data_IF_337908828689
#
_entry.id   IF_337908828689
#
_cell.length_a   1.000
_cell.length_b   1.000
_cell.length_c   1.000
_cell.angle_alpha   90.00
_cell.angle_beta   90.00
_cell.angle_gamma   90.00
#
_symmetry.space_group_name_H-M   'P 1'
#
loop_
_entity.id
_entity.type
_entity.pdbx_description
1 polymer ?
#
# COMPACT_ATOMS: atom_id res chain seq x y z
N UNK A 1 21.53 80.09 15.89
CA UNK A 1 20.16 79.11 15.26
C UNK A 1 20.93 77.59 14.74
N UNK A 2 20.78 77.00 14.82
CA UNK A 2 21.67 75.80 14.66
C UNK A 2 20.56 74.57 14.85
N UNK A 3 20.12 74.02 13.04
CA UNK A 3 19.32 73.04 13.42
C UNK A 3 19.83 71.66 13.00
N UNK A 4 19.76 70.82 13.94
CA UNK A 4 20.33 69.51 13.84
C UNK A 4 19.12 68.49 13.37
N UNK A 5 19.81 68.09 12.29
CA UNK A 5 18.58 66.79 11.89
C UNK A 5 19.64 65.50 11.46
N UNK A 6 18.16 64.49 12.02
CA UNK A 6 19.06 63.24 12.70
C UNK A 6 18.27 62.00 12.18
N UNK A 7 18.40 61.92 11.07
CA UNK A 7 18.21 60.53 10.67
C UNK A 7 16.97 59.24 11.18
N UNK A 8 15.59 59.22 10.58
CA UNK A 8 15.16 58.05 10.93
C UNK A 8 15.98 56.65 10.30
N UNK A 9 16.08 55.45 11.07
CA UNK A 9 16.82 54.43 10.22
C UNK A 9 15.94 53.43 10.16
N UNK A 10 15.30 53.47 9.05
CA UNK A 10 14.89 52.09 8.45
C UNK A 10 15.33 50.89 8.36
N UNK A 11 14.83 49.88 9.95
CA UNK A 11 14.95 48.59 10.09
C UNK A 11 14.15 47.50 9.18
N UNK A 12 14.80 47.02 8.01
CA UNK A 12 14.49 46.01 6.87
C UNK A 12 14.11 45.03 7.62
N UNK A 13 13.20 44.12 8.16
CA UNK A 13 13.15 42.80 8.41
C UNK A 13 13.17 42.23 7.48
N UNK A 14 14.58 41.27 7.54
CA UNK A 14 14.75 40.37 6.21
C UNK A 14 14.11 39.19 7.02
N UNK A 15 12.58 38.32 6.17
CA UNK A 15 12.22 37.22 6.59
C UNK A 15 12.97 36.60 5.95
N UNK A 16 13.80 35.82 6.49
CA UNK A 16 14.63 34.90 5.96
C UNK A 16 13.26 33.60 5.98
N UNK A 17 12.73 33.49 4.38
CA UNK A 17 12.31 32.17 4.23
C UNK A 17 13.33 30.98 4.24
N UNK A 18 13.24 30.20 5.14
CA UNK A 18 14.12 28.93 5.71
C UNK A 18 13.09 27.88 4.73
N UNK A 19 13.68 27.83 3.68
CA UNK A 19 12.77 26.39 3.06
C UNK A 19 13.71 25.29 4.12
N UNK A 20 12.71 25.02 4.46
CA UNK A 20 12.81 23.73 5.46
C UNK A 20 12.60 23.27 4.05
N UNK A 21 13.27 22.22 3.75
CA UNK A 21 13.55 21.37 2.30
C UNK A 21 12.86 19.85 2.95
N UNK A 22 12.10 20.00 2.92
CA UNK A 22 11.27 18.64 3.59
C UNK A 22 12.13 17.52 3.00
N UNK A 23 12.64 16.93 3.36
CA UNK A 23 13.24 15.74 2.82
C UNK A 23 12.17 14.85 2.25
N UNK A 24 12.26 14.88 0.73
CA UNK A 24 11.61 13.90 0.02
C UNK A 24 11.98 12.51 0.80
N UNK A 25 10.78 12.13 1.43
CA UNK A 25 10.83 10.29 1.86
C UNK A 25 11.35 9.53 1.06
N UNK A 26 12.62 9.23 0.85
CA UNK A 26 13.02 8.71 -0.42
C UNK A 26 12.71 7.16 -0.54
N UNK A 27 11.31 6.86 -0.88
CA UNK A 27 11.10 5.23 -0.75
C UNK A 27 11.90 4.56 -1.17
N UNK A 28 12.59 3.17 -0.59
CA UNK A 28 13.04 1.96 -1.16
C UNK A 28 12.22 1.18 -1.71
N UNK A 29 13.28 0.85 -2.80
CA UNK A 29 12.64 -0.38 -4.05
C UNK A 29 12.95 -1.83 -3.09
N UNK A 30 12.03 -2.15 -3.28
CA UNK A 30 11.87 -3.74 -2.17
C UNK A 30 11.07 -4.11 -1.77
N UNK A 31 11.03 -5.06 -1.06
CA UNK A 31 9.85 -5.64 0.08
C UNK A 31 9.85 -5.40 1.67
N UNK A 32 8.59 -4.68 1.42
CA UNK A 32 8.40 -4.18 2.83
C UNK A 32 7.47 -5.35 3.38
N UNK A 33 7.47 -5.62 4.83
CA UNK A 33 7.13 -6.90 5.49
C UNK A 33 5.89 -6.24 7.03
N UNK A 34 5.43 -6.88 7.04
CA UNK A 34 4.64 -6.60 8.49
C UNK A 34 3.30 -7.28 9.39
N UNK A 35 2.48 -6.75 9.65
CA UNK A 35 1.31 -7.04 10.37
C UNK A 35 0.45 -6.10 10.00
N UNK A 36 -0.90 -6.73 10.12
CA UNK A 36 -1.90 -6.14 10.43
C UNK A 36 -2.40 -5.97 11.83
N UNK A 37 -3.32 -5.09 12.36
CA UNK A 37 -4.19 -5.30 13.77
C UNK A 37 -4.43 -6.39 14.24
N UNK A 38 -4.58 -7.24 13.96
CA UNK A 38 -5.45 -8.68 13.68
C UNK A 38 -4.43 -9.49 14.03
N UNK A 39 -3.25 -9.35 13.40
CA UNK A 39 -1.76 -10.02 13.81
C UNK A 39 -1.69 -10.83 12.16
N UNK A 40 -2.32 -10.78 10.83
CA UNK A 40 -2.34 -11.32 9.95
C UNK A 40 -0.56 -10.82 9.49
N UNK A 41 -0.18 -11.30 8.31
CA UNK A 41 1.15 -11.19 7.91
C UNK A 41 0.86 -10.04 6.25
N UNK A 42 1.36 -8.62 6.31
CA UNK A 42 1.35 -8.21 5.11
C UNK A 42 2.52 -8.37 4.14
N UNK A 43 2.86 -8.41 3.09
CA UNK A 43 3.97 -7.92 2.42
C UNK A 43 3.66 -6.91 0.90
N UNK A 44 4.17 -5.90 0.97
CA UNK A 44 4.48 -5.12 -0.17
C UNK A 44 5.62 -5.11 -0.54
N UNK A 45 5.45 -5.12 -2.09
CA UNK A 45 6.32 -4.76 -3.31
C UNK A 45 6.64 -3.25 -3.73
N UNK A 46 7.67 -2.82 -3.35
CA UNK A 46 8.08 -1.54 -4.20
C UNK A 46 9.08 -1.22 -5.32
N UNK A 47 8.44 -0.96 -6.31
CA UNK A 47 9.48 -1.20 -7.14
C UNK A 47 9.05 0.38 -7.93
N UNK A 48 10.73 0.82 -8.92
CA UNK A 48 10.77 2.32 -9.26
C UNK A 48 10.83 2.04 -10.89
N UNK A 49 10.19 2.69 -11.74
CA UNK A 49 9.74 2.61 -12.86
C UNK A 49 10.38 4.12 -13.99
N UNK A 50 11.70 3.60 -14.39
CA UNK A 50 12.55 4.55 -14.55
C UNK A 50 12.05 5.75 -16.24
N UNK A 51 11.13 4.82 -16.08
CA UNK A 51 10.53 5.63 -17.98
C UNK A 51 9.44 7.05 -16.99
N UNK A 52 8.77 6.51 -16.06
CA UNK A 52 7.84 7.25 -15.81
C UNK A 52 8.32 7.93 -14.57
N UNK A 53 9.93 7.91 -13.81
CA UNK A 53 10.71 8.34 -12.82
C UNK A 53 9.50 8.44 -11.67
N UNK A 54 8.86 7.02 -11.10
CA UNK A 54 8.07 7.28 -10.25
C UNK A 54 8.25 6.04 -9.14
N UNK A 55 8.13 5.85 -8.29
CA UNK A 55 7.77 4.74 -7.17
C UNK A 55 6.32 3.93 -7.98
N UNK A 56 6.31 3.17 -7.95
CA UNK A 56 5.23 2.19 -7.56
C UNK A 56 4.73 1.11 -6.89
N UNK A 57 3.93 0.31 -6.36
CA UNK A 57 3.42 -0.76 -5.39
C UNK A 57 3.24 -1.32 -6.78
N UNK A 58 4.35 -2.84 -6.81
CA UNK A 58 3.71 -3.69 -7.83
C UNK A 58 3.23 -4.86 -7.18
N UNK A 59 3.13 -5.53 -5.90
CA UNK A 59 2.77 -6.38 -5.43
C UNK A 59 2.28 -6.27 -3.82
N UNK A 60 0.83 -6.86 -3.59
CA UNK A 60 0.56 -6.44 -2.14
C UNK A 60 0.05 -7.91 -1.53
N UNK A 61 0.30 -8.61 -1.04
CA UNK A 61 -0.03 -9.97 -0.20
C UNK A 61 -0.28 -9.65 1.12
N UNK A 62 -1.87 -10.05 1.47
CA UNK A 62 -2.58 -9.68 3.00
C UNK A 62 -3.38 -11.30 3.41
N UNK A 63 -3.62 -11.43 4.67
CA UNK A 63 -4.48 -12.35 5.02
C UNK A 63 -5.44 -11.96 5.49
N UNK A 64 -6.47 -12.11 5.63
CA UNK A 64 -8.09 -11.63 5.75
C UNK A 64 -8.38 -12.92 6.33
N UNK A 65 -9.40 -12.32 7.49
CA UNK A 65 -10.58 -13.12 8.39
C UNK A 65 -11.98 -12.14 7.51
N UNK A 66 -12.11 -13.04 6.97
CA UNK A 66 -13.58 -12.54 5.96
C UNK A 66 -15.07 -13.07 7.24
N UNK A 67 -15.82 -12.51 7.65
CA UNK A 67 -17.05 -12.29 8.61
C UNK A 67 -17.93 -12.38 7.40
N UNK A 68 -19.16 -13.60 7.26
CA UNK A 68 -19.91 -13.99 6.30
C UNK A 68 -21.40 -13.92 7.25
N UNK A 69 -22.38 -13.97 6.86
CA UNK A 69 -23.46 -13.82 7.21
C UNK A 69 -24.07 -15.26 7.55
N UNK A 70 -24.20 -15.63 6.51
CA UNK A 70 -24.50 -17.23 6.59
C UNK A 70 -23.70 -18.39 7.39
N UNK A 71 -22.53 -18.05 7.00
CA UNK A 71 -21.74 -19.17 7.29
C UNK A 71 -20.51 -18.70 8.58
N UNK A 72 -19.08 -19.77 8.85
CA UNK A 72 -19.04 -19.17 9.87
C UNK A 72 -17.77 -18.00 8.94
N UNK A 73 -16.68 -17.29 9.85
CA UNK A 73 -16.00 -16.86 8.85
C UNK A 73 -14.49 -17.58 8.20
N UNK A 74 -13.81 -16.44 7.39
CA UNK A 74 -13.52 -17.40 6.30
C UNK A 74 -12.06 -16.88 6.21
N UNK A 75 -10.85 -17.75 6.70
CA UNK A 75 -9.47 -17.40 6.28
C UNK A 75 -8.92 -17.05 5.07
N UNK A 76 -8.28 -16.32 4.58
CA UNK A 76 -8.10 -16.53 2.88
C UNK A 76 -6.74 -15.51 2.81
N UNK A 77 -5.65 -15.67 1.83
CA UNK A 77 -4.76 -15.03 1.64
C UNK A 77 -4.99 -14.51 0.34
N UNK A 78 -5.01 -13.47 0.07
CA UNK A 78 -5.06 -12.69 -1.09
C UNK A 78 -3.41 -11.92 -1.81
N UNK A 79 -3.29 -11.89 -2.82
CA UNK A 79 -2.22 -11.52 -4.01
C UNK A 79 -2.57 -10.58 -4.73
N UNK A 80 -2.24 -9.84 -4.58
CA UNK A 80 -2.46 -8.78 -6.13
C UNK A 80 -1.15 -8.17 -6.82
N UNK A 81 -0.81 -8.12 -7.85
CA UNK A 81 0.21 -7.75 -8.48
C UNK A 81 -0.68 -6.95 -9.29
N UNK A 82 -0.08 -5.62 -8.88
CA UNK A 82 -0.74 -4.35 -9.85
C UNK A 82 0.13 -3.30 -10.33
N UNK A 83 0.59 -2.05 -11.17
CA UNK A 83 1.01 -0.99 -11.07
C UNK A 83 0.68 -0.01 -10.05
N UNK A 84 0.35 0.19 -8.88
CA UNK A 84 -0.15 1.25 -8.38
C UNK A 84 1.12 2.45 -8.01
N UNK A 85 0.74 3.59 -8.63
CA UNK A 85 1.93 4.76 -8.47
C UNK A 85 1.10 5.19 -7.05
N UNK A 86 2.89 5.23 -6.82
CA UNK A 86 2.92 5.95 -5.39
C UNK A 86 3.18 7.40 -5.80
N UNK A 87 2.36 8.18 -4.86
CA UNK A 87 2.59 9.77 -5.10
C UNK A 87 2.16 10.59 -3.92
N UNK A 88 3.20 11.46 -3.84
CA UNK A 88 3.34 12.26 -2.43
C UNK A 88 3.71 11.64 -1.16
N UNK A 89 4.30 10.16 -1.41
CA UNK A 89 4.55 8.73 -0.76
C UNK A 89 3.51 8.15 0.41
N UNK A 90 2.46 8.58 -0.76
CA UNK A 90 1.38 7.66 -0.87
C UNK A 90 0.82 6.42 -1.95
N UNK A 91 0.29 5.19 -1.64
CA UNK A 91 -0.79 4.69 -3.05
C UNK A 91 -1.99 4.74 -2.03
N UNK A 92 -2.87 4.59 -3.29
CA UNK A 92 -4.39 4.21 -2.71
C UNK A 92 -4.64 3.25 -4.28
N UNK A 93 -5.68 2.08 -3.71
CA UNK A 93 -5.98 0.99 -5.36
C UNK A 93 -7.46 0.65 -4.38
N UNK A 94 -8.20 1.05 -5.01
CA UNK A 94 -9.60 0.33 -4.94
C UNK A 94 -9.37 -0.89 -6.33
N UNK A 95 -10.07 -1.65 -5.62
CA UNK A 95 -9.88 -2.90 -6.64
C UNK A 95 -10.66 -3.60 -7.15
N UNK A 96 -11.93 -3.81 -7.92
CA UNK A 96 -12.90 -4.27 -8.10
C UNK A 96 -13.21 -5.22 -8.74
N UNK A 97 -13.56 -6.08 -8.64
CA UNK A 97 -13.61 -7.85 -9.70
C UNK A 97 -15.49 -8.28 -9.25
N UNK A 98 -15.45 -8.64 -10.46
CA UNK A 98 -16.85 -9.73 -10.25
C UNK A 98 -16.64 -10.79 -8.81
N UNK A 99 -15.27 -10.79 -8.65
CA UNK A 99 -15.11 -12.16 -7.54
C UNK A 99 -14.13 -12.16 -6.35
N UNK A 100 -14.09 -10.65 -6.45
CA UNK A 100 -13.29 -10.06 -5.15
C UNK A 100 -13.63 -8.02 -5.38
N UNK A 101 -13.49 -7.45 -3.74
CA UNK A 101 -13.06 -6.41 -3.60
C UNK A 101 -12.04 -6.36 -3.11
N UNK A 102 -11.16 -5.14 -3.06
CA UNK A 102 -10.27 -4.99 -2.12
C UNK A 102 -10.29 -3.11 -2.05
N UNK A 103 -9.82 -3.07 -0.94
CA UNK A 103 -9.57 -1.24 -1.20
C UNK A 103 -8.25 -0.98 0.07
N UNK A 104 -7.18 -0.62 -0.33
CA UNK A 104 -5.85 -0.34 0.49
C UNK A 104 -5.74 0.71 0.08
N UNK A 105 -5.01 1.57 1.39
CA UNK A 105 -4.48 2.70 1.17
C UNK A 105 -3.54 3.01 2.10
N UNK A 106 -2.36 3.28 1.49
CA UNK A 106 -1.27 3.63 2.46
C UNK A 106 -0.44 5.12 2.28
N UNK A 107 0.78 4.83 3.06
CA UNK A 107 1.64 6.16 3.43
C UNK A 107 3.13 5.52 4.13
N UNK A 108 4.06 6.21 2.94
CA UNK A 108 5.36 5.90 3.49
C UNK A 108 5.77 6.56 4.54
N UNK A 109 5.95 6.05 5.46
CA UNK A 109 6.81 7.21 6.69
C UNK A 109 8.05 7.02 6.96
N UNK A 110 8.80 8.01 6.62
CA UNK A 110 10.37 7.97 6.24
C UNK A 110 10.78 7.18 5.01
N UNK A 111 12.30 6.23 5.03
CA UNK A 111 12.56 5.78 3.91
C UNK A 111 12.34 3.92 4.01
N UNK A 112 12.16 3.72 5.52
CA UNK A 112 11.69 2.49 5.63
C UNK A 112 10.15 1.97 6.37
N UNK A 113 9.34 2.50 6.21
CA UNK A 113 8.59 2.63 6.76
C UNK A 113 7.21 2.39 6.22
N UNK A 114 6.24 1.61 6.06
CA UNK A 114 5.08 2.35 5.32
C UNK A 114 3.21 1.84 6.79
N UNK A 115 2.88 2.41 6.37
CA UNK A 115 1.54 2.18 7.19
C UNK A 115 0.61 2.76 6.39
N UNK A 116 -0.57 1.71 6.84
CA UNK A 116 -1.76 1.99 5.76
C UNK A 116 -3.45 1.09 6.38
N UNK A 117 -4.07 0.92 5.46
CA UNK A 117 -5.62 -0.02 5.88
C UNK A 117 -5.52 -0.93 4.59
N UNK A 118 -5.95 -1.99 5.07
CA UNK A 118 -6.59 -2.74 3.78
C UNK A 118 -7.87 -3.36 4.36
N UNK A 119 -8.96 -3.56 3.23
CA UNK A 119 -9.93 -4.53 3.32
C UNK A 119 -10.36 -5.02 2.77
N UNK A 120 -10.85 -6.09 2.42
CA UNK A 120 -11.39 -7.04 1.21
C UNK A 120 -13.03 -7.16 1.47
N UNK A 121 -13.78 -7.74 0.05
CA UNK A 121 -14.63 -8.47 0.14
C UNK A 121 -14.92 -9.20 -0.58
N UNK A 122 -15.29 -10.66 -0.50
CA UNK A 122 -15.77 -11.83 -1.47
C UNK A 122 -17.09 -12.39 -1.74
N UNK A 123 -17.74 -12.41 -2.61
CA UNK A 123 -18.66 -13.60 -2.33
C UNK A 123 -18.51 -14.97 -2.49
N UNK A 124 -18.86 -15.77 -1.49
CA UNK A 124 -18.95 -17.44 -1.40
C UNK A 124 -20.22 -17.69 -1.46
N UNK A 125 -20.20 -18.84 -1.99
CA UNK A 125 -21.23 -19.73 -2.41
C UNK A 125 -21.73 -20.30 -0.98
N UNK A 126 -22.34 -20.22 -0.56
CA UNK A 126 -23.35 -21.27 0.84
C UNK A 126 -23.89 -22.29 0.51
N UNK A 127 -24.35 -22.49 -0.39
CA UNK A 127 -24.86 -24.01 -0.68
C UNK A 127 -24.65 -24.53 -2.37
N UNK A 128 -23.51 -25.47 -2.61
CA UNK A 128 -23.29 -25.93 -3.76
C UNK A 128 -24.21 -27.35 -4.47
N UNK A 129 -24.95 -27.96 -3.46
CA UNK A 129 -25.86 -28.80 -3.93
C UNK A 129 -27.69 -28.47 -4.14
N UNK A 130 -27.89 -27.40 -4.13
CA UNK A 130 -29.47 -26.94 -4.58
C UNK A 130 -29.13 -26.02 -5.67
N UNK A 131 -29.61 -25.71 -6.74
CA UNK A 131 -29.81 -24.71 -7.94
C UNK A 131 -31.05 -24.62 -7.09
N UNK A 132 -31.04 -22.76 -7.21
CA UNK A 132 -29.93 -21.61 -7.68
C UNK A 132 -29.25 -22.09 -6.82
N UNK A 133 -27.46 -22.00 -7.40
CA UNK A 133 -26.99 -21.79 -6.11
C UNK A 133 -26.76 -20.21 -5.73
N UNK A 134 -26.77 -20.07 -4.32
CA UNK A 134 -26.92 -19.04 -3.37
C UNK A 134 -25.52 -19.02 -3.04
N UNK A 135 -25.49 -17.31 -3.14
CA UNK A 135 -24.24 -16.69 -2.71
C UNK A 135 -24.67 -15.88 -1.63
N UNK A 136 -23.59 -15.76 -0.49
CA UNK A 136 -23.70 -14.58 -0.08
C UNK A 136 -22.53 -13.51 -0.09
N UNK A 137 -22.52 -12.34 0.50
CA UNK A 137 -21.23 -11.65 0.77
C UNK A 137 -20.71 -11.70 1.93
N UNK A 138 -18.96 -11.73 1.71
CA UNK A 138 -18.37 -11.69 3.31
C UNK A 138 -17.53 -10.78 2.67
N UNK A 139 -17.33 -9.85 4.30
CA UNK A 139 -16.28 -8.87 4.20
C UNK A 139 -15.39 -8.84 5.35
N UNK A 140 -14.12 -8.38 5.49
CA UNK A 140 -13.26 -8.54 6.31
C UNK A 140 -13.36 -6.68 6.92
N UNK A 141 -13.40 -6.62 8.18
CA UNK A 141 -12.63 -5.11 8.55
C UNK A 141 -11.59 -4.40 7.60
N UNK A 142 -12.00 -3.47 8.25
CA UNK A 142 -10.84 -2.02 7.72
C UNK A 142 -9.51 -2.40 8.53
N UNK A 143 -8.65 -3.58 8.37
CA UNK A 143 -7.24 -4.06 8.81
C UNK A 143 -6.09 -2.34 8.88
N UNK A 144 -5.85 -1.99 9.95
CA UNK A 144 -4.79 -1.38 9.93
C UNK A 144 -3.28 -2.01 9.59
N UNK A 145 -2.39 -1.80 8.97
CA UNK A 145 -1.18 -2.92 8.86
C UNK A 145 -0.17 -1.37 9.45
N UNK A 146 1.15 -1.85 9.33
CA UNK A 146 2.53 -1.57 9.03
C UNK A 146 3.48 -2.50 8.95
N UNK A 147 3.96 -2.38 8.06
CA UNK A 147 5.21 -2.94 7.38
C UNK A 147 6.93 -1.95 7.20
N UNK A 148 7.63 -2.67 7.59
CA UNK A 148 9.15 -2.15 7.60
C UNK A 148 9.81 -2.60 6.13
N UNK A 149 10.87 -1.81 5.64
CA UNK A 149 11.77 -2.46 4.54
C UNK A 149 12.44 -3.51 5.01
N UNK A 150 12.18 -4.47 4.88
CA UNK A 150 13.47 -5.56 4.93
C UNK A 150 14.06 -5.69 3.53
N UNK A 151 15.75 -5.56 4.53
CA UNK A 151 16.32 -5.27 2.88
C UNK A 151 16.23 -6.78 2.55
N UNK A 152 16.31 -7.00 1.16
CA UNK A 152 16.25 -8.25 0.56
C UNK A 152 17.50 -9.22 1.18
N UNK A 153 16.70 -10.24 2.62
CA UNK A 153 17.72 -10.89 2.34
C UNK A 153 18.40 -11.50 1.46
N UNK A 154 19.77 -11.65 0.99
CA UNK A 154 20.66 -12.39 0.04
C UNK A 154 19.84 -13.41 -0.22
N UNK A 155 19.09 -13.65 -0.80
CA UNK A 155 18.39 -15.16 -1.19
C UNK A 155 19.28 -15.03 -2.60
N UNK A 156 20.17 -15.58 -2.92
CA UNK A 156 20.53 -15.52 -4.91
C UNK A 156 19.54 -15.89 -5.18
N UNK A 157 19.21 -14.59 -5.84
CA UNK A 157 17.92 -14.87 -7.14
C UNK A 157 18.75 -15.96 -8.01
N UNK A 158 18.43 -16.82 -8.86
CA UNK A 158 18.31 -17.10 -9.96
C UNK A 158 18.66 -16.23 -10.90
N UNK A 159 19.24 -15.21 -11.37
CA UNK A 159 19.28 -14.48 -12.50
C UNK A 159 18.93 -14.68 -13.79
N UNK A 160 17.78 -15.07 -14.33
CA UNK A 160 17.50 -15.09 -15.75
C UNK A 160 16.08 -15.08 -16.02
N UNK A 161 15.43 -14.42 -16.91
CA UNK A 161 14.15 -14.99 -17.66
C UNK A 161 12.65 -14.28 -16.28
N UNK A 162 12.98 -12.70 -17.01
CA UNK A 162 11.55 -12.15 -17.39
C UNK A 162 11.68 -11.08 -18.52
N UNK A 163 11.44 -11.96 -19.71
CA UNK A 163 11.09 -11.17 -21.03
C UNK A 163 10.12 -10.67 -20.83
N UNK A 164 9.38 -9.23 -21.25
CA UNK A 164 8.17 -8.49 -22.23
C UNK A 164 7.16 -9.82 -21.83
N UNK A 165 6.24 -9.46 -20.24
CA UNK A 165 5.16 -9.81 -20.34
C UNK A 165 3.99 -8.45 -19.50
N UNK A 166 3.23 -7.46 -21.01
CA UNK A 166 2.96 -6.36 -20.53
C UNK A 166 1.76 -6.51 -19.50
N UNK A 167 1.95 -5.50 -18.45
CA UNK A 167 1.17 -5.57 -17.37
C UNK A 167 -0.31 -6.50 -17.27
N UNK A 168 0.33 -7.57 -16.95
CA UNK A 168 -0.87 -8.75 -16.74
C UNK A 168 -0.94 -8.62 -15.23
N UNK A 169 -1.97 -8.15 -14.55
CA UNK A 169 -2.99 -8.14 -13.29
C UNK A 169 -2.43 -9.80 -13.40
N UNK A 170 -1.81 -9.97 -12.22
CA UNK A 170 -1.92 -11.32 -11.32
C UNK A 170 -2.48 -11.60 -10.06
N UNK A 171 -3.67 -12.68 -10.05
CA UNK A 171 -4.46 -12.79 -8.91
C UNK A 171 -4.78 -13.67 -8.87
N UNK A 172 -3.93 -14.12 -7.07
CA UNK A 172 -3.78 -15.57 -6.48
C UNK A 172 -4.64 -14.99 -5.09
N UNK A 173 -6.31 -15.45 -5.27
CA UNK A 173 -6.75 -16.39 -4.22
C UNK A 173 -6.72 -17.76 -3.52
N UNK A 174 -5.96 -17.62 -2.28
CA UNK A 174 -6.00 -18.63 -1.95
C UNK A 174 -6.50 -18.86 -0.47
N UNK A 175 -7.78 -19.63 -0.75
CA UNK A 175 -8.43 -20.65 1.11
C UNK A 175 -7.22 -20.66 1.91
N UNK A 176 -6.79 -20.55 2.97
CA UNK A 176 -5.88 -20.85 3.81
C UNK A 176 -6.89 -21.59 4.95
N UNK A 177 -6.64 -23.28 4.13
CA UNK A 177 -7.38 -24.21 4.74
C UNK A 177 -6.80 -24.46 6.39
N UNK A 178 -7.20 -24.27 7.33
CA UNK A 178 -6.68 -24.53 8.74
C UNK A 178 -6.77 -26.25 9.60
#
# INVERSE_FOLDING_TARGET
MQFIRGQFGSVALACALALVGVSASAQQVGVYSGTTADGHSIRIDVQYDADAGQYYVDDIQANFTFNCQKTDPQEWGLEIGSYIPVANGSASFPYITTSFYLNTSMTFVGANRVGGKVQGGLPLFVNLDIPPKQAQTCRSDALRFTATYAPAATMASPAAARSDAGKVTRQVATQILR
#
